data_IF_278820003895
#
_entry.id   IF_278820003895
#
_cell.length_a   1.000
_cell.length_b   1.000
_cell.length_c   1.000
_cell.angle_alpha   90.00
_cell.angle_beta   90.00
_cell.angle_gamma   90.00
#
_symmetry.space_group_name_H-M   'P 1'
#
loop_
_entity.id
_entity.type
_entity.pdbx_description
1 polymer ?
#
# COMPACT_ATOMS: atom_id res chain seq x y z
N UNK A 1 -13.83 -1.12 -7.96
CA UNK A 1 -12.98 -2.01 -8.00
C UNK A 1 -11.56 -1.50 -7.57
N UNK A 2 -10.56 -2.05 -6.94
CA UNK A 2 -9.52 -1.64 -6.70
C UNK A 2 -8.88 -0.90 -7.88
N UNK A 3 -9.47 -0.83 -8.96
CA UNK A 3 -8.84 0.40 -10.31
C UNK A 3 -9.66 1.52 -10.14
N UNK A 4 -11.51 1.50 -9.75
CA UNK A 4 -11.87 2.53 -9.39
C UNK A 4 -11.34 3.36 -8.25
N UNK A 5 -10.68 3.17 -7.33
CA UNK A 5 -10.52 3.58 -6.40
C UNK A 5 -9.06 4.73 -6.98
N UNK A 6 -7.96 3.65 -7.29
CA UNK A 6 -6.66 4.77 -8.10
C UNK A 6 -7.23 5.28 -9.20
N UNK A 7 -8.47 5.29 -9.64
CA UNK A 7 -8.61 6.27 -11.15
C UNK A 7 -9.09 7.42 -10.14
N UNK A 8 -9.54 7.45 -9.17
CA UNK A 8 -10.28 8.65 -8.16
C UNK A 8 -9.22 8.66 -7.46
N UNK A 9 -8.03 8.45 -6.84
CA UNK A 9 -7.58 8.99 -5.81
C UNK A 9 -6.19 9.28 -6.16
N UNK A 10 -5.25 8.56 -7.51
CA UNK A 10 -3.95 8.69 -7.88
C UNK A 10 -3.67 10.11 -8.22
N UNK A 11 -2.56 10.77 -7.76
CA UNK A 11 -2.13 11.99 -8.47
C UNK A 11 -0.66 11.78 -8.86
N UNK A 12 -0.34 12.69 -10.14
CA UNK A 12 1.16 12.61 -10.60
C UNK A 12 2.07 12.86 -9.67
N UNK A 13 1.93 13.54 -8.90
CA UNK A 13 3.04 13.99 -7.25
C UNK A 13 3.03 13.08 -6.43
N UNK A 14 2.30 11.87 -7.09
CA UNK A 14 2.99 10.77 -5.38
C UNK A 14 3.96 10.43 -5.05
N UNK A 15 4.62 10.72 -4.03
CA UNK A 15 5.70 9.67 -3.22
C UNK A 15 5.27 8.29 -3.66
N UNK A 16 6.16 7.34 -3.07
CA UNK A 16 6.72 6.20 -2.58
C UNK A 16 5.54 5.63 -1.07
N UNK A 17 4.95 6.37 -0.38
CA UNK A 17 4.54 6.45 0.73
C UNK A 17 3.40 6.57 0.48
N UNK A 18 3.15 7.65 -0.37
CA UNK A 18 1.30 7.78 -0.84
C UNK A 18 0.53 6.70 -1.60
N UNK A 19 1.58 6.05 -2.65
CA UNK A 19 1.48 4.84 -3.52
C UNK A 19 0.96 3.75 -2.52
N UNK A 20 2.16 3.55 -2.06
CA UNK A 20 1.82 2.33 -0.77
C UNK A 20 0.63 2.46 0.00
N UNK A 21 -0.04 4.18 0.36
CA UNK A 21 -1.20 3.99 1.34
C UNK A 21 -2.37 3.59 0.19
N UNK A 22 -2.46 4.02 -1.18
CA UNK A 22 -3.29 3.84 -1.95
C UNK A 22 -3.53 2.67 -2.23
N UNK A 23 -2.52 1.94 -2.26
CA UNK A 23 -1.81 0.47 -2.43
C UNK A 23 -2.89 -0.41 -1.18
N UNK A 24 -2.91 -0.30 -0.50
CA UNK A 24 -3.22 -0.49 0.72
C UNK A 24 -4.66 -0.71 0.76
N UNK A 25 -5.28 0.78 0.69
CA UNK A 25 -6.43 0.91 1.18
C UNK A 25 -7.24 0.31 -0.47
N UNK A 26 -6.50 0.03 -1.62
CA UNK A 26 -7.20 -0.66 -2.85
C UNK A 26 -7.49 -2.30 -2.14
N UNK A 27 -6.43 -3.09 -1.87
CA UNK A 27 -6.33 -4.19 -1.12
C UNK A 27 -7.19 -4.37 0.05
N UNK A 28 -7.44 -3.21 0.38
CA UNK A 28 -8.48 -4.15 1.79
C UNK A 28 -10.28 -3.85 1.27
N UNK A 29 -10.27 -2.52 -0.10
CA UNK A 29 -11.80 -3.09 -0.61
C UNK A 29 -11.93 -4.36 -1.50
N UNK A 30 -10.66 -4.82 -2.08
CA UNK A 30 -10.68 -5.65 -3.14
C UNK A 30 -10.46 -7.62 -1.98
N UNK A 31 -10.36 -7.76 -0.78
CA UNK A 31 -10.04 -8.48 -0.02
C UNK A 31 -10.81 -8.75 0.74
N UNK A 32 -11.99 -9.60 1.23
CA UNK A 32 -12.88 -10.38 2.00
C UNK A 32 -12.07 -10.74 3.57
N UNK A 33 -12.10 -9.69 4.52
CA UNK A 33 -11.63 -9.64 5.73
C UNK A 33 -10.32 -8.61 5.73
N UNK A 34 -10.06 -8.29 6.73
CA UNK A 34 -8.68 -7.33 7.54
C UNK A 34 -7.73 -7.71 7.18
N UNK A 35 -6.62 -6.84 6.03
CA UNK A 35 -5.36 -7.64 5.91
C UNK A 35 -4.57 -7.12 6.75
N UNK A 36 -3.35 -8.32 7.11
CA UNK A 36 -2.83 -7.77 7.91
C UNK A 36 -1.44 -8.12 7.71
N UNK A 37 -0.41 -7.44 8.21
CA UNK A 37 1.21 -7.54 8.03
C UNK A 37 1.80 -9.25 8.24
N UNK A 38 0.96 -10.39 8.56
CA UNK A 38 0.73 -11.69 8.32
C UNK A 38 0.29 -12.51 6.87
N UNK A 39 -0.66 -11.45 6.08
CA UNK A 39 -1.39 -11.87 5.38
C UNK A 39 -1.32 -11.22 4.03
N UNK A 40 -0.35 -10.46 4.37
CA UNK A 40 0.32 -8.99 3.05
C UNK A 40 1.26 -9.41 2.97
N UNK A 41 2.44 -9.13 1.73
CA UNK A 41 3.35 -9.21 1.71
C UNK A 41 3.83 -7.95 0.20
N UNK A 42 4.72 -7.08 0.62
CA UNK A 42 4.74 -5.82 -0.13
C UNK A 42 5.88 -5.91 -0.57
N UNK A 43 6.02 -6.14 -2.24
CA UNK A 43 7.44 -5.52 -2.44
C UNK A 43 8.07 -4.14 -3.54
N UNK A 44 9.51 -3.54 -3.49
CA UNK A 44 9.15 -2.28 -3.79
C UNK A 44 10.80 -2.09 -4.71
N UNK A 45 10.72 -1.43 -5.72
CA UNK A 45 11.57 -1.00 -6.45
C UNK A 45 11.53 0.56 -6.80
N UNK A 46 13.19 0.77 -6.92
CA UNK A 46 13.33 2.10 -7.33
C UNK A 46 14.42 2.17 -8.25
N UNK A 47 14.46 3.29 -8.67
CA UNK A 47 15.20 3.37 -9.86
C UNK A 47 16.80 3.01 -9.79
N UNK A 48 17.11 3.44 -8.39
CA UNK A 48 18.77 3.30 -8.02
C UNK A 48 18.60 1.96 -7.55
N UNK A 49 17.64 1.42 -6.62
CA UNK A 49 17.77 0.35 -5.61
C UNK A 49 17.69 -0.84 -6.26
N UNK A 50 17.51 -1.91 -5.98
CA UNK A 50 17.46 -3.45 -6.14
C UNK A 50 15.77 -3.79 -5.62
N UNK A 51 15.26 -4.32 -6.46
CA UNK A 51 14.02 -4.92 -5.75
C UNK A 51 14.25 -5.38 -4.66
N UNK A 52 12.85 -5.29 -3.38
CA UNK A 52 13.26 -5.69 -2.04
C UNK A 52 12.32 -5.65 -1.63
N UNK A 53 11.90 -7.05 -0.39
CA UNK A 53 10.71 -7.08 -0.23
C UNK A 53 10.58 -6.39 1.51
N UNK A 54 9.44 -5.83 1.58
CA UNK A 54 9.48 -4.63 2.68
C UNK A 54 9.38 -5.70 3.67
N UNK A 55 10.20 -5.24 5.28
CA UNK A 55 9.82 -5.95 6.28
C UNK A 55 8.45 -6.41 7.06
N UNK A 56 8.19 -7.55 8.15
CA UNK A 56 6.80 -7.37 8.95
C UNK A 56 6.39 -5.98 9.34
N UNK A 57 7.58 -4.90 9.89
CA UNK A 57 7.10 -3.94 10.57
C UNK A 57 7.02 -2.52 9.71
N UNK A 58 7.69 -2.59 8.59
CA UNK A 58 7.24 -1.63 7.69
C UNK A 58 5.75 -1.53 6.90
N UNK A 59 5.41 -2.92 6.58
CA UNK A 59 3.99 -3.44 6.41
C UNK A 59 2.83 -2.90 7.20
N UNK A 60 3.63 -3.69 8.17
CA UNK A 60 2.53 -3.14 9.69
C UNK A 60 2.26 -1.22 9.58
N UNK A 61 3.10 -0.37 9.44
CA UNK A 61 3.21 0.56 9.11
C UNK A 61 2.67 1.41 8.24
N UNK A 62 2.90 0.72 6.98
CA UNK A 62 1.93 1.26 6.36
C UNK A 62 0.02 1.27 6.46
N UNK A 63 -0.16 -0.22 7.23
CA UNK A 63 -1.59 -0.64 7.91
C UNK A 63 -1.84 0.37 8.50
N UNK A 64 -0.93 0.70 9.17
CA UNK A 64 -1.46 1.59 10.11
C UNK A 64 -1.80 2.78 9.41
N UNK A 65 -0.93 3.47 8.89
CA UNK A 65 -1.02 4.82 8.35
C UNK A 65 -2.09 4.85 7.46
N UNK A 66 -3.11 4.09 6.62
CA UNK A 66 -4.10 3.97 6.36
C UNK A 66 -4.91 4.10 7.20
N UNK A 67 -5.53 3.69 8.82
CA UNK A 67 -6.14 3.44 9.22
C UNK A 67 -5.98 5.52 10.06
N UNK A 68 -5.09 5.53 9.99
CA UNK A 68 -5.16 7.45 10.42
C UNK A 68 -5.22 8.30 9.72
N UNK A 69 -5.89 8.14 7.98
CA UNK A 69 -6.30 8.91 7.32
C UNK A 69 -7.94 8.82 7.30
N UNK A 70 -8.47 7.83 7.61
CA UNK A 70 -9.82 7.55 7.79
C UNK A 70 -10.59 8.49 8.97
#
# INVERSE_FOLDING_TARGET
SALSLFESKYREDMDMDDAAALSMEALQQAVEGKPTSKTVEIGVVKKDEKFRKLSFEDVQKYLDNVKKKR
#
